data_IF_273032379307
#
_entry.id   IF_273032379307
#
_cell.length_a   1.000
_cell.length_b   1.000
_cell.length_c   1.000
_cell.angle_alpha   90.00
_cell.angle_beta   90.00
_cell.angle_gamma   90.00
#
_symmetry.space_group_name_H-M   'P 1'
#
loop_
_entity.id
_entity.type
_entity.pdbx_description
1 polymer ?
#
# COMPACT_ATOMS: atom_id res chain seq x y z
N UNK A 1 -20.60 -7.97 -13.07
CA UNK A 1 -19.96 -7.92 -11.80
C UNK A 1 -20.04 -6.80 -10.99
N UNK A 2 -21.59 -6.59 -10.16
CA UNK A 2 -21.28 -5.12 -9.61
C UNK A 2 -19.86 -4.85 -8.77
N UNK A 3 -19.69 -4.00 -8.62
CA UNK A 3 -18.29 -3.28 -7.53
C UNK A 3 -18.55 -2.97 -6.49
N UNK A 4 -18.50 -3.11 -5.33
CA UNK A 4 -18.34 -1.98 -4.15
C UNK A 4 -16.49 -1.47 -3.19
N UNK A 5 -16.34 -0.41 -3.60
CA UNK A 5 -15.10 0.18 -3.21
C UNK A 5 -15.66 1.15 -1.55
N UNK A 6 -14.75 0.72 -0.76
CA UNK A 6 -15.00 1.91 0.43
C UNK A 6 -13.29 1.72 0.62
N UNK A 7 -12.91 3.44 0.88
CA UNK A 7 -11.96 3.94 0.94
C UNK A 7 -10.91 4.27 0.04
N UNK A 8 -11.58 5.81 -0.23
CA UNK A 8 -10.92 6.82 -1.65
C UNK A 8 -9.93 7.76 -1.31
N UNK A 9 -8.80 6.82 -0.76
CA UNK A 9 -7.44 7.66 0.19
C UNK A 9 -6.95 8.12 -1.60
N UNK A 10 -5.74 8.66 -1.11
CA UNK A 10 -4.38 8.49 -2.72
C UNK A 10 -4.68 7.70 -3.41
N UNK A 11 -4.62 6.44 -2.34
CA UNK A 11 -4.77 5.12 -3.71
C UNK A 11 -5.56 4.56 -4.64
N UNK A 12 -7.00 4.46 -3.26
CA UNK A 12 -8.07 4.15 -3.20
C UNK A 12 -8.70 4.89 -4.53
N UNK A 13 -9.08 6.04 -4.23
CA UNK A 13 -9.43 6.63 -6.06
C UNK A 13 -9.01 6.55 -7.03
N UNK A 14 -7.66 6.74 -7.00
CA UNK A 14 -7.33 5.95 -8.35
C UNK A 14 -7.66 5.25 -8.73
N UNK A 15 -7.26 3.96 -7.69
CA UNK A 15 -7.83 2.04 -8.14
C UNK A 15 -8.82 2.34 -8.42
N UNK A 16 -10.11 2.81 -7.74
CA UNK A 16 -11.44 3.08 -8.14
C UNK A 16 -11.99 3.58 -8.96
N UNK A 17 -11.70 4.84 -9.70
CA UNK A 17 -11.66 5.44 -11.04
C UNK A 17 -11.38 4.46 -12.00
N UNK A 18 -10.07 3.60 -12.34
CA UNK A 18 -9.92 2.41 -13.32
C UNK A 18 -10.99 1.45 -13.30
N UNK A 19 -11.29 1.09 -12.29
CA UNK A 19 -12.63 0.72 -11.83
C UNK A 19 -13.75 0.67 -12.46
N UNK A 20 -14.61 2.22 -12.50
CA UNK A 20 -15.45 2.77 -12.49
C UNK A 20 -15.44 3.05 -14.12
N UNK A 21 -14.08 3.29 -14.70
CA UNK A 21 -14.46 3.61 -16.36
C UNK A 21 -14.13 2.29 -17.18
N UNK A 22 -14.07 0.90 -16.35
CA UNK A 22 -13.47 -0.33 -17.49
C UNK A 22 -14.72 -1.22 -16.99
N UNK A 23 -15.10 -1.22 -15.88
CA UNK A 23 -16.41 -2.25 -15.50
C UNK A 23 -17.68 -1.49 -16.53
N UNK A 24 -18.42 -2.56 -16.75
CA UNK A 24 -19.97 -2.51 -17.54
C UNK A 24 -20.99 -2.43 -16.33
N UNK A 25 -20.64 -3.46 -14.87
CA UNK A 25 -22.04 -3.01 -14.62
C UNK A 25 -21.56 -1.97 -13.10
N UNK A 26 -22.30 -1.26 -12.43
CA UNK A 26 -21.98 -0.67 -11.31
C UNK A 26 -21.37 -1.11 -10.23
N UNK A 27 -20.38 0.20 -10.11
CA UNK A 27 -19.59 0.42 -9.15
C UNK A 27 -20.30 1.13 -7.64
N UNK A 28 -20.35 1.10 -6.72
CA UNK A 28 -20.54 1.59 -5.63
C UNK A 28 -19.84 1.70 -4.71
N UNK A 29 -19.72 3.00 -3.97
CA UNK A 29 -18.91 4.00 -3.47
C UNK A 29 -19.09 4.36 -2.30
N UNK A 30 -18.03 4.16 -1.28
CA UNK A 30 -18.31 4.92 0.03
C UNK A 30 -16.56 5.27 0.87
N UNK A 31 -16.74 6.57 1.00
CA UNK A 31 -15.59 7.35 1.75
C UNK A 31 -16.43 8.15 3.07
N UNK A 32 -15.67 8.59 4.36
CA UNK A 32 -15.88 9.50 5.17
C UNK A 32 -16.17 10.61 4.35
N UNK A 33 -15.36 11.13 3.79
CA UNK A 33 -14.49 12.57 2.73
C UNK A 33 -15.31 12.75 1.50
N UNK A 34 -16.90 13.29 2.06
CA UNK A 34 -17.93 13.17 0.58
C UNK A 34 -16.99 13.99 -0.41
N UNK A 35 -16.28 14.74 -0.85
CA UNK A 35 -15.99 15.29 -1.95
C UNK A 35 -14.92 14.42 -2.72
N UNK A 36 -14.42 13.12 -1.81
CA UNK A 36 -14.07 11.90 -2.49
C UNK A 36 -14.60 10.93 -3.24
N UNK A 37 -16.05 10.99 -2.97
CA UNK A 37 -16.86 10.55 -3.26
C UNK A 37 -17.64 10.90 -4.54
N UNK A 38 -18.17 12.23 -4.36
CA UNK A 38 -18.76 13.19 -5.60
C UNK A 38 -17.66 13.36 -6.59
N UNK A 39 -16.21 13.10 -6.35
CA UNK A 39 -15.43 12.88 -7.57
C UNK A 39 -15.54 11.72 -8.43
N UNK A 40 -16.03 10.89 -7.94
CA UNK A 40 -16.21 9.44 -8.49
C UNK A 40 -17.69 9.44 -9.04
N UNK A 41 -18.29 9.87 -8.31
CA UNK A 41 -19.73 9.70 -9.40
C UNK A 41 -19.90 10.59 -10.07
N UNK A 42 -19.11 11.93 -10.35
CA UNK A 42 -19.05 12.22 -11.74
C UNK A 42 -18.67 11.61 -12.75
N UNK A 43 -17.60 10.76 -12.71
CA UNK A 43 -17.13 9.44 -13.39
C UNK A 43 -17.83 8.27 -13.71
N UNK A 44 -19.23 8.38 -13.31
CA UNK A 44 -20.44 7.16 -13.13
C UNK A 44 -20.41 6.04 -11.87
N UNK A 45 -19.98 6.75 -11.01
CA UNK A 45 -19.93 5.76 -9.61
C UNK A 45 -21.02 5.99 -9.19
N UNK A 46 -21.62 4.85 -8.22
CA UNK A 46 -23.31 5.37 -7.28
C UNK A 46 -22.37 5.50 -6.01
N UNK A 47 -22.57 6.23 -5.48
CA UNK A 47 -22.90 7.15 -4.17
C UNK A 47 -23.43 6.06 -3.24
N UNK A 48 -22.66 5.42 -1.81
CA UNK A 48 -23.57 4.85 -0.76
C UNK A 48 -23.26 5.89 0.39
N UNK A 49 -24.05 5.13 1.58
CA UNK A 49 -24.17 6.06 2.72
C UNK A 49 -23.17 5.53 3.84
N UNK A 50 -23.05 4.35 3.54
CA UNK A 50 -21.74 3.83 4.37
C UNK A 50 -21.31 2.36 3.65
N UNK A 51 -20.55 1.49 4.50
CA UNK A 51 -19.92 0.71 3.84
C UNK A 51 -20.94 -0.59 3.90
N UNK A 52 -21.89 -1.00 4.76
CA UNK A 52 -22.89 -1.94 4.84
C UNK A 52 -24.00 -1.74 3.93
N UNK A 53 -24.10 -0.55 3.10
CA UNK A 53 -25.01 -0.32 2.11
C UNK A 53 -24.17 -0.76 0.87
N UNK A 54 -22.87 -0.24 0.64
CA UNK A 54 -21.86 -0.79 -0.17
C UNK A 54 -21.82 -2.34 -0.45
N UNK A 55 -21.54 -3.22 0.43
CA UNK A 55 -21.59 -4.27 0.55
C UNK A 55 -22.77 -4.98 0.42
N UNK A 56 -24.02 -4.37 0.56
CA UNK A 56 -25.63 -5.10 0.46
C UNK A 56 -25.77 -5.08 -1.05
N UNK A 57 -25.11 -3.93 -1.99
CA UNK A 57 -25.58 -4.30 -3.39
C UNK A 57 -24.52 -4.76 -4.15
N UNK A 58 -23.12 -4.92 -3.89
CA UNK A 58 -21.94 -5.47 -4.60
C UNK A 58 -21.88 -7.28 -4.43
N UNK A 59 -21.25 -7.44 -5.50
CA UNK A 59 -20.93 -8.95 -5.36
C UNK A 59 -19.71 -9.25 -5.11
N UNK A 60 -18.33 -8.11 -5.33
CA UNK A 60 -17.53 -7.80 -4.60
C UNK A 60 -17.70 -6.82 -4.09
N UNK A 61 -16.31 -6.73 -2.85
CA UNK A 61 -16.50 -5.89 -1.93
C UNK A 61 -14.71 -5.41 -1.77
N UNK A 62 -14.67 -4.51 -2.30
CA UNK A 62 -12.58 -4.15 -2.38
C UNK A 62 -12.72 -2.69 -1.12
N UNK A 63 -11.66 -2.95 -0.59
CA UNK A 63 -11.20 -2.02 0.39
C UNK A 63 -9.75 -1.78 0.78
N UNK A 64 -9.52 -0.05 0.86
CA UNK A 64 -8.46 -0.11 0.61
C UNK A 64 -8.10 1.34 2.05
N UNK A 65 -7.92 1.02 3.16
CA UNK A 65 -7.99 1.76 4.40
C UNK A 65 -6.72 1.86 4.62
N UNK A 66 -6.18 2.72 5.97
CA UNK A 66 -5.02 2.93 5.92
C UNK A 66 -4.28 2.46 7.17
N UNK A 67 -5.67 1.40 7.67
CA UNK A 67 -4.96 0.67 9.06
C UNK A 67 -5.26 -0.65 9.42
N UNK A 68 -5.32 -1.46 10.28
CA UNK A 68 -5.65 -2.83 10.48
C UNK A 68 -7.34 -2.33 11.43
N UNK A 69 -7.45 -1.46 12.12
CA UNK A 69 -8.52 -1.19 12.79
C UNK A 69 -9.78 -0.91 12.05
N UNK A 70 -9.20 0.23 10.94
CA UNK A 70 -10.05 0.91 9.86
C UNK A 70 -11.00 -0.86 9.20
N UNK A 71 -9.51 -1.47 8.61
CA UNK A 71 -10.16 -2.79 7.99
C UNK A 71 -10.99 -3.60 9.03
N UNK A 72 -10.94 -3.59 10.25
CA UNK A 72 -11.96 -4.93 11.29
C UNK A 72 -12.91 -4.13 11.30
N UNK A 73 -13.12 -2.70 11.19
CA UNK A 73 -14.32 -1.80 11.48
C UNK A 73 -15.19 -1.96 10.39
N UNK A 74 -15.08 -1.42 9.14
CA UNK A 74 -15.44 -2.51 7.67
C UNK A 74 -15.85 -3.85 7.78
N UNK A 75 -14.97 -4.59 8.02
CA UNK A 75 -15.54 -5.81 7.90
C UNK A 75 -16.77 -6.05 8.86
N UNK A 76 -16.34 -5.76 10.16
CA UNK A 76 -17.44 -6.11 11.20
C UNK A 76 -18.93 -5.07 10.82
N UNK A 77 -18.92 -4.04 10.31
CA UNK A 77 -19.97 -3.54 9.59
C UNK A 77 -20.69 -4.16 8.28
N UNK A 78 -20.01 -4.55 7.50
CA UNK A 78 -20.51 -5.76 6.45
C UNK A 78 -20.73 -6.74 6.24
N UNK A 79 -20.29 -7.51 7.25
CA UNK A 79 -20.94 -9.10 7.88
C UNK A 79 -22.13 -9.49 7.67
N UNK A 80 -23.29 -8.69 8.04
CA UNK A 80 -24.60 -9.43 8.13
C UNK A 80 -24.81 -9.29 6.84
N UNK A 81 -24.75 -8.98 5.54
CA UNK A 81 -24.94 -8.79 4.13
C UNK A 81 -23.93 -9.88 3.64
N UNK A 82 -22.74 -10.11 4.21
CA UNK A 82 -21.87 -10.95 3.50
C UNK A 82 -22.63 -12.74 3.36
N UNK A 83 -22.40 -13.70 2.25
CA UNK A 83 -23.08 -14.70 2.24
C UNK A 83 -22.06 -15.25 0.78
N UNK A 84 -22.52 -16.38 0.56
CA UNK A 84 -21.79 -17.27 -0.29
C UNK A 84 -21.49 -17.02 -1.63
N UNK A 85 -22.05 -15.82 -2.41
CA UNK A 85 -22.39 -15.37 -3.51
C UNK A 85 -20.94 -14.16 -3.60
N UNK A 86 -20.95 -13.83 -2.66
CA UNK A 86 -20.13 -12.61 -2.61
C UNK A 86 -18.67 -12.88 -2.11
N UNK A 87 -17.37 -12.31 -2.59
CA UNK A 87 -16.41 -11.89 -2.57
C UNK A 87 -15.55 -10.63 -1.56
N UNK A 88 -14.92 -10.37 -1.09
CA UNK A 88 -14.41 -9.58 -0.27
C UNK A 88 -12.72 -9.42 -0.29
N UNK A 89 -12.16 -8.54 -0.70
CA UNK A 89 -10.59 -7.94 -1.37
C UNK A 89 -10.24 -7.22 -0.58
N UNK A 90 -9.27 -7.30 0.23
CA UNK A 90 -8.90 -5.86 1.35
C UNK A 90 -7.36 -6.11 0.59
N UNK A 91 -7.39 -4.56 0.04
CA UNK A 91 -5.96 -4.18 -0.72
C UNK A 91 -5.29 -3.13 0.36
N UNK A 92 -5.87 -3.04 1.40
CA UNK A 92 -5.21 -2.28 2.84
C UNK A 92 -3.41 -2.90 2.69
N UNK A 93 -2.88 -1.96 3.41
CA UNK A 93 -1.58 -2.75 3.99
C UNK A 93 -1.42 -2.42 5.63
N UNK A 94 -2.27 -3.52 5.87
CA UNK A 94 -2.33 -3.98 7.51
C UNK A 94 -1.83 -5.36 8.22
N UNK A 95 -1.92 -5.68 8.60
CA UNK A 95 -0.61 -6.71 10.20
C UNK A 95 -1.25 -7.93 9.44
N UNK A 96 -0.32 -8.91 9.07
CA UNK A 96 -0.97 -10.19 7.98
C UNK A 96 -1.60 -11.08 9.30
N UNK A 97 -1.73 -10.97 10.35
CA UNK A 97 -2.11 -11.89 11.60
C UNK A 97 -3.75 -11.07 11.52
N UNK A 98 -3.76 -9.55 11.34
CA UNK A 98 -5.40 -8.97 11.37
C UNK A 98 -5.85 -9.93 10.19
N UNK A 99 -4.83 -9.49 9.22
CA UNK A 99 -5.46 -10.28 7.82
C UNK A 99 -6.36 -11.41 7.76
N UNK A 100 -5.58 -12.41 8.34
CA UNK A 100 -6.16 -13.92 8.88
C UNK A 100 -7.12 -13.80 9.91
N UNK A 101 -7.00 -13.35 10.82
CA UNK A 101 -8.42 -13.00 11.38
C UNK A 101 -9.54 -12.35 10.73
N UNK A 102 -9.52 -11.61 10.28
CA UNK A 102 -10.66 -11.08 9.07
C UNK A 102 -11.13 -11.97 8.03
N UNK A 103 -10.40 -12.68 7.51
CA UNK A 103 -10.92 -13.61 6.38
C UNK A 103 -11.45 -14.91 7.07
N UNK A 104 -11.26 -15.58 8.36
CA UNK A 104 -12.14 -16.68 9.32
C UNK A 104 -13.12 -15.98 9.74
N UNK A 105 -13.47 -14.51 10.05
CA UNK A 105 -14.46 -14.08 10.31
C UNK A 105 -15.75 -14.05 8.89
N UNK A 106 -14.97 -13.49 8.06
CA UNK A 106 -15.89 -13.59 6.65
C UNK A 106 -16.08 -14.55 5.83
N UNK A 107 -15.53 -15.86 6.29
CA UNK A 107 -15.58 -17.37 5.00
C UNK A 107 -16.43 -17.77 6.46
N UNK A 108 -16.64 -17.63 7.75
CA UNK A 108 -18.23 -17.79 8.39
C UNK A 108 -19.36 -17.60 8.23
N UNK A 109 -19.45 -16.60 6.97
CA UNK A 109 -20.66 -16.20 5.81
C UNK A 109 -21.04 -16.68 5.20
N UNK A 110 -19.59 -17.76 4.41
CA UNK A 110 -20.09 -18.24 3.66
C UNK A 110 -19.08 -17.44 2.30
N UNK A 111 -18.72 -16.17 2.48
CA UNK A 111 -18.35 -15.30 1.41
C UNK A 111 -16.53 -15.84 1.48
N UNK A 112 -15.86 -15.57 0.28
CA UNK A 112 -15.10 -15.60 0.51
C UNK A 112 -14.04 -14.52 0.28
N UNK A 113 -12.41 -14.46 1.29
CA UNK A 113 -11.93 -13.19 1.67
C UNK A 113 -10.20 -13.66 0.82
N UNK A 114 -9.74 -12.37 0.12
CA UNK A 114 -8.71 -12.15 -0.02
C UNK A 114 -7.93 -11.12 0.07
N UNK A 115 -6.73 -10.97 0.85
CA UNK A 115 -5.75 -9.79 0.87
C UNK A 115 -5.04 -9.86 -0.64
N UNK A 116 -4.87 -8.07 -0.82
CA UNK A 116 -4.23 -8.08 -2.42
C UNK A 116 -3.78 -6.78 -2.27
N UNK A 117 -2.81 -6.58 -1.21
CA UNK A 117 -2.34 -5.45 -0.96
C UNK A 117 -1.23 -5.44 -2.30
N UNK A 118 -1.18 -3.61 -2.48
CA UNK A 118 -0.43 -3.32 -3.65
C UNK A 118 0.65 -2.48 -3.75
N UNK A 119 1.73 -2.48 -4.83
CA UNK A 119 3.03 -2.02 -4.62
C UNK A 119 3.29 -1.05 -5.90
N UNK A 120 4.15 0.15 -5.90
CA UNK A 120 4.35 1.02 -6.64
C UNK A 120 3.20 2.02 -5.77
N UNK A 121 3.34 3.58 -6.79
CA UNK A 121 2.70 4.73 -6.28
C UNK A 121 1.85 5.01 -7.13
N UNK A 122 0.95 6.32 -6.65
CA UNK A 122 -0.31 6.86 -7.05
C UNK A 122 -0.15 7.42 -8.59
N UNK A 123 1.25 7.71 -9.21
CA UNK A 123 0.98 7.30 -10.61
C UNK A 123 0.90 6.40 -11.38
N UNK A 124 1.19 5.05 -10.43
CA UNK A 124 1.13 3.74 -10.88
C UNK A 124 -0.39 3.25 -10.98
N UNK A 125 -0.58 3.74 -10.08
CA UNK A 125 -2.43 3.45 -9.87
C UNK A 125 -2.86 4.52 -10.55
N UNK A 126 -3.10 5.51 -11.14
CA UNK A 126 -3.63 6.33 -11.67
C UNK A 126 -3.45 5.90 -13.40
N UNK A 127 -1.92 4.84 -13.84
CA UNK A 127 -1.62 4.58 -15.30
C UNK A 127 -2.71 2.91 -15.23
N UNK A 128 -3.39 2.49 -14.02
CA UNK A 128 -3.77 1.19 -13.65
C UNK A 128 -2.44 0.10 -13.81
N UNK A 129 -1.45 0.25 -13.59
CA UNK A 129 0.02 -0.47 -13.59
C UNK A 129 0.52 -1.11 -12.23
N UNK A 130 -0.28 -0.93 -11.24
CA UNK A 130 -0.05 -1.52 -10.28
C UNK A 130 0.55 -2.90 -9.99
N UNK A 131 1.17 -3.25 -8.85
CA UNK A 131 1.83 -4.48 -8.43
C UNK A 131 1.07 -5.20 -7.89
N UNK A 132 0.38 -6.30 -7.45
CA UNK A 132 -0.89 -6.51 -6.60
C UNK A 132 0.15 -7.87 -6.31
N UNK A 133 0.23 -8.05 -5.12
CA UNK A 133 -0.16 -9.65 -4.12
C UNK A 133 -1.07 -10.02 -3.52
N UNK A 134 -1.30 -11.25 -3.87
CA UNK A 134 -2.68 -11.98 -3.56
C UNK A 134 -2.58 -12.99 -2.72
N UNK A 135 -3.01 -12.73 -1.39
CA UNK A 135 -3.49 -13.81 -1.13
C UNK A 135 -4.72 -14.57 -0.62
N UNK A 136 -5.23 -15.61 -0.54
CA UNK A 136 -6.42 -16.20 -0.30
C UNK A 136 -6.27 -17.73 -1.32
N UNK A 137 -7.60 -18.42 -1.75
CA UNK A 137 -8.07 -19.35 -2.24
C UNK A 137 -7.31 -18.89 -3.75
N UNK A 138 -7.10 -20.46 -4.52
CA UNK A 138 -7.41 -20.42 -6.25
C UNK A 138 -7.91 -20.17 -6.95
N UNK A 139 -9.45 -20.55 -6.50
CA UNK A 139 -10.61 -20.14 -7.04
C UNK A 139 -11.49 -18.52 -6.96
N UNK A 140 -10.72 -17.92 -5.77
CA UNK A 140 -11.47 -16.92 -5.02
C UNK A 140 -10.17 -15.64 -5.72
N UNK A 141 -8.90 -15.88 -6.10
CA UNK A 141 -8.23 -15.82 -6.97
C UNK A 141 -8.55 -14.93 -8.86
N UNK A 142 -8.11 -16.80 -9.16
CA UNK A 142 -9.34 -16.74 -10.75
C UNK A 142 -10.48 -15.61 -10.56
N UNK A 143 -11.20 -15.43 -9.89
CA UNK A 143 -12.76 -14.73 -9.69
C UNK A 143 -12.45 -13.21 -9.86
N UNK A 144 -11.41 -13.03 -9.03
CA UNK A 144 -10.94 -12.08 -8.76
C UNK A 144 -10.21 -11.11 -9.82
N UNK A 145 -9.52 -12.10 -10.84
CA UNK A 145 -7.97 -11.17 -11.80
C UNK A 145 -8.78 -10.52 -12.72
N UNK A 146 -9.73 -10.81 -13.00
CA UNK A 146 -10.08 -9.68 -14.08
C UNK A 146 -10.87 -8.39 -13.77
N UNK A 147 -10.64 -8.07 -12.24
CA UNK A 147 -11.49 -6.92 -11.71
C UNK A 147 -10.03 -5.85 -11.65
N UNK A 148 -8.70 -6.94 -10.80
CA UNK A 148 -7.66 -6.45 -10.33
C UNK A 148 -6.85 -6.25 -11.69
N UNK A 149 -7.47 -6.20 -12.95
CA UNK A 149 -6.37 -6.01 -14.08
C UNK A 149 -7.11 -4.78 -14.60
N UNK A 150 -8.09 -4.06 -14.21
CA UNK A 150 -8.35 -2.58 -14.33
C UNK A 150 -7.10 -1.61 -13.80
N UNK A 151 -6.78 -2.00 -12.60
CA UNK A 151 -5.85 -1.60 -11.63
C UNK A 151 -3.90 -1.83 -11.55
N UNK A 152 -3.87 -2.77 -12.32
CA UNK A 152 -2.50 -3.70 -12.15
C UNK A 152 -2.18 -4.80 -13.00
N UNK A 153 -1.07 -4.76 -13.97
CA UNK A 153 -0.47 -5.12 -14.81
C UNK A 153 0.63 -6.51 -14.51
N UNK A 154 0.94 -6.52 -13.13
CA UNK A 154 1.96 -7.47 -12.43
C UNK A 154 0.92 -7.78 -11.33
N UNK A 155 0.40 -9.23 -11.29
CA UNK A 155 -0.51 -9.49 -10.39
C UNK A 155 -0.12 -11.07 -10.22
N UNK A 156 0.30 -11.27 -8.65
CA UNK A 156 0.66 -12.72 -8.35
C UNK A 156 0.35 -12.89 -7.07
N UNK A 157 -0.57 -14.58 -7.20
CA UNK A 157 -0.91 -14.85 -6.07
C UNK A 157 0.28 -15.67 -5.47
N UNK A 158 0.09 -15.45 -3.80
CA UNK A 158 1.34 -15.88 -3.07
C UNK A 158 1.41 -17.01 -2.01
N UNK A 159 0.01 -17.61 -1.94
CA UNK A 159 -0.39 -18.62 -1.28
C UNK A 159 -2.12 -18.22 -0.87
N UNK A 160 -2.27 -18.36 0.66
CA UNK A 160 -3.70 -18.70 1.45
C UNK A 160 -3.63 -17.41 2.05
N UNK A 161 -4.19 -16.69 2.78
CA UNK A 161 -4.45 -15.45 3.32
C UNK A 161 -3.30 -15.11 4.49
N UNK A 162 -3.24 -13.76 3.96
CA UNK A 162 -2.03 -13.41 4.73
C UNK A 162 -0.97 -13.05 3.95
N UNK A 163 -0.92 -13.76 2.57
CA UNK A 163 0.66 -14.33 2.29
C UNK A 163 0.93 -13.44 1.63
N UNK A 164 -0.30 -12.65 0.59
CA UNK A 164 0.30 -11.46 -0.07
C UNK A 164 0.69 -10.15 0.97
N UNK A 165 0.15 -9.78 1.89
CA UNK A 165 0.69 -8.81 2.92
C UNK A 165 2.06 -9.35 3.80
N UNK A 166 2.40 -10.50 3.46
CA UNK A 166 3.81 -10.86 4.23
C UNK A 166 4.78 -10.33 3.39
N UNK A 167 3.98 -10.73 1.72
CA UNK A 167 5.02 -10.43 0.99
C UNK A 167 5.17 -8.73 1.04
N UNK A 168 4.32 -8.25 0.76
CA UNK A 168 4.09 -6.66 0.74
C UNK A 168 4.75 -6.41 1.91
N UNK A 169 5.04 -6.48 3.09
CA UNK A 169 5.51 -6.26 4.04
C UNK A 169 7.27 -6.10 3.86
N UNK A 170 7.32 -7.60 3.32
CA UNK A 170 8.72 -7.84 2.76
C UNK A 170 9.34 -6.94 2.05
N UNK A 171 8.49 -6.51 1.02
CA UNK A 171 9.04 -5.70 -0.18
C UNK A 171 9.44 -4.10 0.60
N UNK A 172 8.43 -3.80 0.84
CA UNK A 172 8.37 -2.30 1.93
C UNK A 172 9.86 -2.29 3.34
N UNK A 173 9.84 -3.55 3.80
CA UNK A 173 11.44 -3.75 4.10
C UNK A 173 12.18 -3.58 3.16
N UNK A 174 12.57 -4.22 2.52
CA UNK A 174 13.55 -4.49 1.41
C UNK A 174 13.46 -2.71 0.79
N UNK A 175 12.94 -1.92 0.60
CA UNK A 175 12.69 -0.67 0.16
C UNK A 175 13.11 0.42 1.42
N UNK A 176 12.88 -0.24 2.33
CA UNK A 176 13.32 0.71 3.50
C UNK A 176 14.58 1.04 3.31
N UNK A 177 15.24 -0.61 3.80
CA UNK A 177 16.97 -0.82 3.81
C UNK A 177 17.37 -0.18 2.80
N UNK A 178 16.87 -0.08 1.18
CA UNK A 178 17.93 0.37 -0.03
C UNK A 178 17.55 2.12 0.31
N UNK A 179 16.47 2.16 0.78
CA UNK A 179 16.21 4.22 1.00
C UNK A 179 17.44 4.27 1.41
N UNK A 180 17.90 3.56 2.64
CA UNK A 180 18.42 3.91 4.24
C UNK A 180 19.95 4.15 3.54
N UNK A 181 20.36 3.28 2.60
CA UNK A 181 21.52 2.76 2.24
C UNK A 181 21.79 4.03 1.23
N UNK A 182 20.87 4.33 0.49
CA UNK A 182 20.98 5.37 -0.97
C UNK A 182 21.26 6.83 0.03
N UNK A 183 20.39 7.34 1.35
CA UNK A 183 20.02 8.22 1.73
C UNK A 183 21.51 8.46 2.97
N UNK A 184 22.54 7.29 3.45
CA UNK A 184 23.46 7.40 3.84
C UNK A 184 24.67 7.80 2.69
N UNK A 185 25.04 7.23 1.74
CA UNK A 185 25.63 7.06 0.95
C UNK A 185 25.63 8.30 0.12
N UNK A 186 24.09 8.63 -0.61
CA UNK A 186 24.34 9.75 -1.47
C UNK A 186 24.53 11.06 -0.27
N UNK A 187 24.23 11.38 0.82
CA UNK A 187 24.88 12.32 1.68
C UNK A 187 26.31 12.21 2.19
N UNK A 188 26.86 11.10 1.95
CA UNK A 188 28.60 11.11 2.14
C UNK A 188 29.00 11.83 1.10
N UNK A 189 28.48 11.01 -0.41
CA UNK A 189 29.10 11.68 -1.81
C UNK A 189 28.97 12.94 -1.96
N UNK A 190 27.28 14.23 -1.01
CA UNK A 190 27.45 15.11 -0.98
C UNK A 190 28.00 15.81 -0.51
N UNK A 191 29.22 15.60 0.66
CA UNK A 191 29.92 16.12 1.53
C UNK A 191 30.79 15.94 0.96
N UNK A 192 31.32 15.34 0.13
CA UNK A 192 32.50 15.40 -0.69
C UNK A 192 32.50 15.51 -2.49
N UNK A 193 31.42 16.43 -2.68
CA UNK A 193 31.27 17.24 -3.40
C UNK A 193 30.27 17.00 -4.80
N UNK A 194 29.91 15.87 -4.91
CA UNK A 194 29.22 15.06 -5.77
C UNK A 194 27.81 15.10 -5.12
N UNK A 195 26.54 16.01 -6.86
CA UNK A 195 25.47 16.14 -6.34
C UNK A 195 25.21 14.81 -6.42
N UNK A 196 23.18 14.75 -6.27
CA UNK A 196 22.67 13.43 -5.95
C UNK A 196 22.42 13.15 -7.39
N UNK A 197 22.25 14.06 -8.53
CA UNK A 197 21.91 13.59 -9.45
C UNK A 197 23.36 13.03 -10.30
N UNK A 198 24.45 13.67 -10.35
CA UNK A 198 25.79 12.66 -10.31
C UNK A 198 26.20 11.61 -9.42
N UNK A 199 25.51 11.39 -8.32
CA UNK A 199 25.61 10.32 -7.52
C UNK A 199 24.72 9.32 -8.78
N UNK A 200 23.61 9.50 -8.74
CA UNK A 200 22.67 9.06 -9.14
C UNK A 200 23.05 8.00 -10.72
N UNK A 201 23.44 9.35 -11.26
CA UNK A 201 24.19 8.44 -12.57
C UNK A 201 25.01 7.23 -12.72
N UNK A 202 26.00 7.75 -11.81
CA UNK A 202 26.98 6.90 -11.46
C UNK A 202 26.97 5.72 -11.09
N UNK A 203 25.82 5.52 -9.94
CA UNK A 203 25.00 4.37 -9.29
C UNK A 203 24.91 3.03 -10.55
N UNK A 204 23.83 4.19 -11.18
CA UNK A 204 23.32 3.15 -12.37
C UNK A 204 24.01 2.62 -13.49
N UNK A 205 25.70 2.58 -13.32
CA UNK A 205 26.37 1.70 -14.26
C UNK A 205 26.96 0.41 -13.38
N UNK A 206 26.37 0.27 -12.14
CA UNK A 206 26.75 -1.14 -11.67
C UNK A 206 25.70 -1.58 -10.75
N UNK A 207 26.52 -3.03 -9.57
CA UNK A 207 25.07 -3.17 -8.93
C UNK A 207 25.11 -2.56 -7.58
N UNK A 208 25.08 -0.88 -7.87
CA UNK A 208 23.91 -0.15 -6.88
C UNK A 208 22.66 0.09 -7.52
N UNK A 209 22.40 -0.16 -8.64
CA UNK A 209 21.32 0.85 -9.27
C UNK A 209 20.22 0.28 -8.53
N UNK A 210 19.12 1.54 -8.41
CA UNK A 210 17.94 0.49 -7.69
C UNK A 210 16.37 1.22 -7.97
N UNK A 211 15.40 1.45 -8.10
CA UNK A 211 14.32 2.09 -8.43
C UNK A 211 14.14 2.86 -7.59
N UNK A 212 14.27 2.80 -6.14
CA UNK A 212 13.84 3.79 -5.27
C UNK A 212 14.74 5.34 -5.80
N UNK A 213 16.14 5.21 -5.77
CA UNK A 213 16.97 5.90 -6.31
C UNK A 213 16.59 6.51 -7.35
N UNK A 214 16.00 5.54 -8.63
CA UNK A 214 15.95 6.17 -10.08
C UNK A 214 14.64 7.44 -10.05
N UNK A 215 13.53 6.87 -9.17
CA UNK A 215 12.29 7.18 -8.82
C UNK A 215 12.59 8.65 -8.06
N UNK A 216 12.94 8.75 -7.35
CA UNK A 216 13.41 9.81 -6.18
C UNK A 216 14.57 11.08 -6.49
N UNK A 217 15.31 10.97 -7.16
CA UNK A 217 16.66 11.51 -7.35
C UNK A 217 16.24 12.94 -7.72
N UNK A 218 15.30 13.21 -8.70
CA UNK A 218 14.85 14.32 -8.70
C UNK A 218 13.99 15.28 -7.78
N UNK A 219 12.95 14.55 -6.74
CA UNK A 219 12.61 14.94 -5.57
C UNK A 219 13.88 15.39 -4.70
N UNK A 220 14.42 14.78 -4.25
CA UNK A 220 16.08 14.69 -3.55
C UNK A 220 16.51 16.04 -4.01
N UNK A 221 16.69 15.80 -5.31
CA UNK A 221 17.59 17.24 -5.89
C UNK A 221 16.69 18.61 -5.88
N UNK A 222 15.63 18.87 -6.06
CA UNK A 222 14.54 19.78 -5.95
C UNK A 222 14.42 20.41 -4.59
N UNK A 223 14.75 18.97 -3.30
CA UNK A 223 13.90 19.31 -2.13
C UNK A 223 12.32 19.44 -2.13
N UNK A 224 11.51 18.67 -2.98
CA UNK A 224 10.36 18.49 -3.28
C UNK A 224 9.93 17.01 -2.50
N UNK A 225 9.12 17.16 -1.58
CA UNK A 225 8.83 16.15 -0.34
C UNK A 225 7.40 15.98 -0.66
N UNK A 226 6.50 16.74 -1.27
CA UNK A 226 5.01 16.11 -2.19
C UNK A 226 5.08 14.63 -1.56
N UNK A 227 3.87 14.30 -0.92
CA UNK A 227 3.86 13.03 -0.58
C UNK A 227 3.10 12.01 -1.97
N UNK A 228 3.89 11.39 -2.73
CA UNK A 228 2.85 10.07 -2.69
C UNK A 228 2.81 8.61 -2.34
N UNK A 229 3.55 8.19 -1.36
CA UNK A 229 3.65 7.37 -0.21
C UNK A 229 4.84 8.58 0.58
N UNK A 230 3.65 8.58 2.09
CA UNK A 230 4.48 8.74 2.94
C UNK A 230 5.27 8.40 4.33
N UNK A 231 6.77 8.86 5.23
CA UNK A 231 7.06 8.52 6.07
C UNK A 231 6.20 7.90 7.37
N UNK A 232 4.60 8.19 7.52
CA UNK A 232 3.95 7.80 8.59
C UNK A 232 3.76 6.20 8.19
N UNK A 233 3.00 6.30 6.71
CA UNK A 233 3.01 4.72 6.22
C UNK A 233 4.23 4.04 6.00
N UNK A 234 5.25 3.96 5.38
CA UNK A 234 6.27 3.38 5.74
C UNK A 234 7.11 2.70 6.87
N UNK A 235 6.96 3.66 8.13
CA UNK A 235 7.28 3.71 9.61
C UNK A 235 6.08 2.30 9.93
N UNK A 236 4.80 3.03 9.51
CA UNK A 236 3.82 1.53 10.23
C UNK A 236 4.13 -0.04 9.29
N UNK A 237 4.68 0.04 8.51
CA UNK A 237 4.81 -0.83 7.20
C UNK A 237 6.21 -1.41 7.96
N UNK A 238 7.19 -0.76 8.59
CA UNK A 238 8.13 -1.30 8.78
C UNK A 238 8.56 -1.82 10.73
N UNK A 239 7.54 -1.06 11.09
CA UNK A 239 7.13 -1.75 12.37
C UNK A 239 6.10 -3.41 12.49
N UNK A 240 5.06 -3.25 11.36
CA UNK A 240 4.47 -4.27 10.99
C UNK A 240 5.90 -5.63 10.69
N UNK A 241 6.33 -5.09 9.92
CA UNK A 241 7.61 -6.24 9.24
C UNK A 241 8.67 -6.40 10.72
N UNK A 242 8.90 -5.84 11.98
CA UNK A 242 9.68 -6.14 13.09
C UNK A 242 8.94 -6.81 13.96
N UNK A 243 7.22 -6.88 13.80
CA UNK A 243 6.52 -7.60 14.89
C UNK A 243 6.62 -8.82 13.63
N UNK A 244 6.79 -9.32 12.49
CA UNK A 244 6.59 -10.31 12.14
C UNK A 244 7.69 -10.93 11.96
N UNK A 245 8.97 -10.19 11.98
CA UNK A 245 10.26 -10.92 12.13
C UNK A 245 10.51 -11.77 13.53
N UNK A 246 9.59 -10.86 14.41
CA UNK A 246 9.90 -10.96 16.07
C UNK A 246 9.25 -12.68 16.25
N UNK A 247 7.91 -12.65 15.66
CA UNK A 247 6.83 -13.98 15.75
C UNK A 247 7.98 -14.90 15.04
N UNK A 248 8.60 -14.71 13.65
CA UNK A 248 8.76 -15.92 13.10
C UNK A 248 10.90 -16.15 13.66
N UNK A 249 11.03 -15.79 14.83
CA UNK A 249 12.30 -15.59 15.78
C UNK A 249 13.46 -15.40 14.50
N UNK A 250 13.23 -13.99 13.68
CA UNK A 250 14.10 -14.12 12.90
C UNK A 250 14.85 -12.63 13.28
N UNK A 251 15.96 -12.39 13.03
CA UNK A 251 16.85 -11.03 13.45
C UNK A 251 16.87 -10.50 12.16
N UNK A 252 16.77 -9.18 12.12
CA UNK A 252 16.68 -8.15 11.00
C UNK A 252 17.35 -6.49 11.32
N UNK A 253 18.59 -6.88 11.70
CA UNK A 253 19.29 -5.56 12.43
C UNK A 253 19.30 -4.35 11.25
N UNK A 254 19.41 -4.60 9.65
CA UNK A 254 19.50 -3.82 8.57
C UNK A 254 18.08 -3.19 8.50
N UNK A 255 17.01 -3.62 9.44
CA UNK A 255 15.45 -3.23 9.23
C UNK A 255 15.21 -2.65 10.34
N UNK A 256 15.92 -2.82 11.54
CA UNK A 256 16.01 -2.32 13.06
C UNK A 256 16.78 -0.43 12.90
N UNK A 257 17.74 -0.90 12.14
CA UNK A 257 18.55 0.62 11.78
C UNK A 257 17.76 1.29 10.97
N UNK A 258 16.95 0.91 9.81
CA UNK A 258 16.21 1.75 8.92
C UNK A 258 14.93 2.05 9.54
N UNK A 259 14.08 1.05 10.87
CA UNK A 259 13.38 1.37 11.95
C UNK A 259 13.69 2.69 12.51
N UNK A 260 14.85 2.75 12.69
CA UNK A 260 15.25 3.78 13.66
C UNK A 260 14.96 5.35 12.61
N UNK A 261 15.60 5.53 11.84
CA UNK A 261 15.52 6.66 11.12
C UNK A 261 14.05 6.75 10.54
N UNK A 262 13.36 5.72 10.51
CA UNK A 262 11.81 6.68 10.49
C UNK A 262 11.27 6.92 11.91
N UNK A 263 11.96 6.43 12.92
CA UNK A 263 11.12 7.02 14.39
C UNK A 263 11.22 8.33 14.52
N UNK A 264 13.07 8.44 13.99
CA UNK A 264 13.57 10.09 14.43
C UNK A 264 12.65 11.07 13.07
N UNK A 265 12.47 10.39 12.04
CA UNK A 265 11.56 11.36 11.32
C UNK A 265 10.25 11.45 11.63
N UNK A 266 9.34 10.79 12.26
CA UNK A 266 7.92 10.84 13.01
C UNK A 266 8.24 11.80 14.13
N UNK A 267 9.54 11.66 15.13
CA UNK A 267 9.88 12.55 16.19
C UNK A 267 9.79 14.33 15.41
N UNK A 268 10.44 14.34 14.48
CA UNK A 268 10.89 15.70 13.84
C UNK A 268 9.74 16.11 13.05
N UNK A 269 8.45 15.47 13.18
CA UNK A 269 6.95 16.04 12.08
C UNK A 269 7.52 15.57 10.80
N UNK A 270 8.13 15.20 10.17
CA UNK A 270 8.12 14.98 9.10
C UNK A 270 7.17 13.82 8.51
N UNK A 271 6.16 13.01 8.99
CA UNK A 271 5.55 11.87 8.97
C UNK A 271 4.36 12.08 7.91
N UNK A 272 3.56 13.37 7.56
CA UNK A 272 3.03 13.70 6.44
C UNK A 272 3.48 13.64 4.80
N UNK A 273 5.14 14.06 4.88
CA UNK A 273 6.07 13.73 3.90
C UNK A 273 6.46 12.24 3.25
N UNK A 274 6.76 12.90 1.59
CA UNK A 274 7.02 11.53 0.91
C UNK A 274 8.42 11.04 2.06
N UNK A 275 8.26 9.01 2.06
CA UNK A 275 9.01 8.89 2.27
C UNK A 275 10.52 8.85 2.54
N UNK A 276 10.88 9.68 0.73
CA UNK A 276 12.21 10.35 0.57
C UNK A 276 13.00 11.31 1.32
N UNK A 277 11.96 11.88 2.33
CA UNK A 277 11.97 13.31 3.13
C UNK A 277 13.16 12.37 4.11
N UNK A 278 13.44 10.96 4.84
CA UNK A 278 14.29 10.68 5.71
C UNK A 278 15.56 11.23 5.55
N UNK A 279 16.07 11.37 4.31
CA UNK A 279 17.20 11.88 3.78
C UNK A 279 17.56 13.13 4.92
N UNK A 280 16.69 14.05 4.97
CA UNK A 280 16.58 14.95 6.12
C UNK A 280 17.19 14.53 7.75
N UNK A 281 16.88 13.42 8.23
CA UNK A 281 17.14 12.57 9.19
C UNK A 281 18.87 12.72 9.09
N UNK A 282 18.97 12.03 7.66
CA UNK A 282 20.38 11.27 7.92
C UNK A 282 21.64 12.55 7.45
N UNK A 283 21.20 13.27 6.70
CA UNK A 283 22.13 14.42 6.09
C UNK A 283 22.22 15.23 7.64
N UNK A 284 21.80 15.53 9.05
CA UNK A 284 21.29 16.10 10.59
C UNK A 284 22.34 14.97 11.11
N UNK A 285 22.31 14.41 10.91
CA UNK A 285 23.42 13.32 11.93
C UNK A 285 25.00 13.44 12.10
N UNK A 286 25.26 13.68 13.53
CA UNK A 286 26.51 13.88 13.15
C UNK A 286 27.27 11.68 13.62
N UNK A 287 28.81 11.93 13.25
CA UNK A 287 29.64 10.97 13.76
C UNK A 287 29.27 10.61 14.96
N UNK A 288 29.51 9.83 15.53
CA UNK A 288 29.45 8.96 17.07
C UNK A 288 30.76 9.31 17.65
#
# INVERSE_FOLDING_TARGET
MKIGFIGLGIMGEAMCRNIVRKNEDPVYVFDFVQEKVDLLVKEGAIACLNSWEVAEKADMIITMVPKSEHSRAVVNEVLPVLSETKIYVDMSTIDPDVSVELSEMVKKTGADFLDAPVVKSRPAAEAGKLGIYVGGSEEGYQRILPVLSYMGENIIRMGDNGKGLIMKICHNALVSQIQNGVNETSALAAKNGIDILTYAEAISYGGGQNFYLDSKKNAIANEDYTTAFSIANMHKDVHICLNLAKQSELAMPGEENAARVYDEAMEKGYGPEDFCATIKVVKDRKPC
#
